data_IF_280083917816
#
_entry.id   IF_280083917816
#
_cell.length_a   1.000
_cell.length_b   1.000
_cell.length_c   1.000
_cell.angle_alpha   90.00
_cell.angle_beta   90.00
_cell.angle_gamma   90.00
#
_symmetry.space_group_name_H-M   'P 1'
#
loop_
_entity.id
_entity.type
_entity.pdbx_description
1 polymer ?
#
# COMPACT_ATOMS: atom_id res chain seq x y z
N UNK A 1 28.92 -1.13 43.60
CA UNK A 1 28.26 -0.55 42.28
C UNK A 1 28.55 -1.86 41.03
N UNK A 2 27.58 -2.16 40.57
CA UNK A 2 27.37 -3.11 39.45
C UNK A 2 27.24 -1.93 38.14
N UNK A 3 28.10 -2.35 37.75
CA UNK A 3 28.57 -1.57 36.20
C UNK A 3 27.31 -2.29 34.91
N UNK A 4 26.35 -1.68 34.83
CA UNK A 4 25.09 -2.16 34.14
C UNK A 4 25.81 -2.42 32.35
N UNK A 5 25.81 -3.18 31.63
CA UNK A 5 26.19 -2.91 30.35
C UNK A 5 25.41 -2.00 29.57
N UNK A 6 25.95 -0.68 28.93
CA UNK A 6 25.31 -0.42 27.96
C UNK A 6 25.14 -1.19 26.72
N UNK A 7 23.83 -1.61 26.45
CA UNK A 7 23.52 -2.24 25.06
C UNK A 7 23.01 -0.88 24.11
N UNK A 8 24.39 -0.12 23.85
CA UNK A 8 24.17 0.63 22.58
C UNK A 8 23.40 0.28 21.65
N UNK A 9 21.99 0.14 21.78
CA UNK A 9 21.46 0.06 20.47
C UNK A 9 21.76 0.82 19.16
N UNK A 10 22.49 0.59 18.57
CA UNK A 10 22.67 1.14 17.14
C UNK A 10 21.72 1.38 16.81
N UNK A 11 20.63 2.41 16.02
CA UNK A 11 19.85 2.45 14.83
C UNK A 11 20.08 1.44 13.94
N UNK A 12 19.53 0.52 13.42
CA UNK A 12 20.08 -0.32 12.36
C UNK A 12 19.20 0.69 11.19
N UNK A 13 19.98 1.63 10.79
CA UNK A 13 19.55 2.34 9.08
C UNK A 13 18.81 1.07 8.44
N UNK A 14 17.02 1.06 8.73
CA UNK A 14 15.74 0.31 8.60
C UNK A 14 16.11 0.10 7.08
N UNK A 15 16.44 -0.79 5.90
CA UNK A 15 16.61 -1.13 4.45
C UNK A 15 15.30 0.04 3.78
N UNK A 16 16.17 1.27 3.22
CA UNK A 16 15.06 2.55 2.74
C UNK A 16 14.93 1.30 1.28
N UNK A 17 13.87 0.59 1.72
CA UNK A 17 13.62 -0.41 0.23
C UNK A 17 12.63 0.67 -0.88
N UNK A 18 12.87 1.86 -1.02
CA UNK A 18 12.25 2.68 -1.30
C UNK A 18 12.25 2.57 -2.96
N UNK A 19 13.05 1.49 -3.40
CA UNK A 19 13.73 1.16 -4.67
C UNK A 19 12.94 -0.04 -5.36
N UNK A 20 11.81 -0.83 -4.76
CA UNK A 20 11.42 -2.29 -4.98
C UNK A 20 10.14 -0.94 -5.90
N UNK A 21 10.34 -1.07 -6.84
CA UNK A 21 8.99 -0.22 -7.90
C UNK A 21 7.89 -0.08 -6.80
N UNK A 22 7.80 1.45 -6.71
CA UNK A 22 6.13 1.98 -5.86
C UNK A 22 5.13 1.30 -6.81
N UNK A 23 4.45 -0.02 -6.42
CA UNK A 23 3.02 -0.03 -7.05
C UNK A 23 1.96 0.89 -7.48
N UNK A 24 1.89 0.48 -8.12
CA UNK A 24 0.73 1.88 -8.32
C UNK A 24 -0.07 1.66 -7.33
N UNK A 25 -1.47 2.50 -7.30
CA UNK A 25 -2.22 2.03 -6.13
C UNK A 25 -3.41 0.75 -7.15
N UNK A 26 -3.62 1.52 -7.76
CA UNK A 26 -4.26 0.44 -8.66
C UNK A 26 -3.90 -1.12 -8.88
N UNK A 27 -2.00 -1.22 -8.50
CA UNK A 27 -1.70 -2.52 -8.35
C UNK A 27 -2.08 -3.17 -7.10
N UNK A 28 -1.97 -1.95 -6.04
CA UNK A 28 -2.77 -2.60 -4.45
C UNK A 28 -4.17 -2.83 -4.25
N UNK A 29 -4.83 -2.61 -5.63
CA UNK A 29 -6.38 -3.24 -5.38
C UNK A 29 -6.60 -4.26 -6.04
N UNK A 30 -5.65 -4.60 -6.81
CA UNK A 30 -5.98 -5.54 -7.27
C UNK A 30 -5.25 -6.80 -7.10
N UNK A 31 -4.04 -6.66 -6.18
CA UNK A 31 -3.17 -7.76 -4.90
C UNK A 31 -4.42 -7.62 -3.85
N UNK A 32 -5.28 -7.01 -3.53
CA UNK A 32 -6.50 -7.17 -2.16
C UNK A 32 -6.42 -8.97 -2.10
N UNK A 33 -6.22 -8.76 -0.97
CA UNK A 33 -7.35 -10.64 -0.53
C UNK A 33 -8.18 -10.60 0.70
N UNK A 34 -9.51 -11.44 0.73
CA UNK A 34 -10.55 -11.13 1.44
C UNK A 34 -10.35 -12.32 1.85
N UNK A 35 -11.15 -12.85 2.73
CA UNK A 35 -11.11 -13.69 4.09
C UNK A 35 -12.70 -14.46 3.44
N UNK A 36 -12.91 -15.18 2.95
CA UNK A 36 -14.41 -15.99 2.86
C UNK A 36 -15.17 -16.66 3.94
N UNK A 37 -16.13 -15.95 4.11
CA UNK A 37 -17.37 -16.15 5.28
C UNK A 37 -18.66 -16.70 4.82
N UNK A 38 -19.00 -17.58 5.83
CA UNK A 38 -20.47 -18.38 5.43
C UNK A 38 -21.35 -16.81 5.22
N UNK A 39 -22.31 -16.39 4.58
CA UNK A 39 -23.29 -15.36 4.20
C UNK A 39 -22.20 -14.69 3.86
N UNK A 40 -20.93 -14.12 3.41
CA UNK A 40 -20.30 -12.84 2.65
C UNK A 40 -20.79 -12.84 1.10
N UNK A 41 -20.14 -11.30 0.68
CA UNK A 41 -20.35 -10.71 -0.63
C UNK A 41 -19.98 -11.89 -1.47
N UNK A 42 -20.84 -12.52 -2.59
CA UNK A 42 -20.20 -13.09 -3.99
C UNK A 42 -18.93 -12.56 -4.55
N UNK A 43 -18.08 -13.31 -4.50
CA UNK A 43 -16.47 -13.83 -4.97
C UNK A 43 -16.69 -12.99 -6.21
N UNK A 44 -17.06 -13.56 -7.26
CA UNK A 44 -17.01 -13.05 -8.61
C UNK A 44 -17.16 -11.81 -8.63
N UNK A 45 -18.72 -11.25 -7.82
CA UNK A 45 -18.95 -9.85 -8.10
C UNK A 45 -18.04 -8.76 -7.20
N UNK A 46 -17.65 -9.38 -6.33
CA UNK A 46 -16.51 -8.32 -5.53
C UNK A 46 -14.90 -8.51 -6.27
N UNK A 47 -14.94 -9.42 -7.29
CA UNK A 47 -13.47 -9.65 -7.90
C UNK A 47 -13.84 -8.36 -9.24
N UNK A 48 -15.03 -8.84 -9.90
CA UNK A 48 -15.33 -7.60 -11.07
C UNK A 48 -15.62 -6.07 -10.33
N UNK A 49 -16.06 -5.76 -8.65
CA UNK A 49 -15.85 -4.80 -8.68
C UNK A 49 -14.87 -4.02 -8.17
N UNK A 50 -13.47 -5.05 -8.25
CA UNK A 50 -12.24 -4.66 -7.84
C UNK A 50 -11.64 -4.20 -8.99
N UNK A 51 -11.66 -5.10 -10.44
CA UNK A 51 -11.39 -4.68 -11.67
C UNK A 51 -11.74 -3.32 -11.85
N UNK A 52 -12.96 -2.87 -11.70
CA UNK A 52 -13.52 -1.94 -12.12
C UNK A 52 -12.80 -0.88 -10.87
N UNK A 53 -12.69 -0.97 -9.95
CA UNK A 53 -11.87 0.30 -8.77
C UNK A 53 -10.54 0.41 -9.16
N UNK A 54 -9.78 -0.53 -9.93
CA UNK A 54 -8.36 -0.34 -9.87
C UNK A 54 -8.18 0.30 -11.41
N UNK A 55 -8.86 0.15 -12.45
CA UNK A 55 -8.76 1.25 -13.67
C UNK A 55 -9.09 2.37 -13.35
N UNK A 56 -10.26 2.63 -12.37
CA UNK A 56 -10.47 4.14 -11.81
C UNK A 56 -9.70 4.69 -11.43
N UNK A 57 -8.68 4.13 -10.62
CA UNK A 57 -7.22 4.08 -9.58
C UNK A 57 -6.42 4.65 -10.63
N UNK A 58 -6.20 3.66 -11.78
CA UNK A 58 -5.19 3.95 -12.98
C UNK A 58 -5.44 5.31 -13.95
N UNK A 59 -6.61 5.25 -14.03
CA UNK A 59 -7.20 6.39 -14.67
C UNK A 59 -6.92 8.01 -13.92
N UNK A 60 -7.08 7.88 -12.43
CA UNK A 60 -7.05 8.89 -11.34
C UNK A 60 -5.36 9.25 -11.45
N UNK A 61 -4.66 7.85 -11.26
CA UNK A 61 -2.66 8.24 -11.68
C UNK A 61 -2.40 8.86 -12.86
N UNK A 62 -3.01 8.47 -13.84
CA UNK A 62 -2.85 9.00 -15.28
C UNK A 62 -2.96 10.45 -15.31
N UNK A 63 -4.45 10.91 -14.64
CA UNK A 63 -4.80 12.33 -14.26
C UNK A 63 -3.92 13.21 -13.67
N UNK A 64 -2.85 12.66 -12.85
CA UNK A 64 -2.44 13.69 -11.45
C UNK A 64 -1.05 13.53 -11.68
N UNK A 65 -0.59 14.19 -13.36
CA UNK A 65 0.81 14.81 -13.49
C UNK A 65 0.33 16.22 -13.20
N UNK A 66 -0.55 16.80 -12.80
CA UNK A 66 -1.05 18.23 -12.32
C UNK A 66 -1.80 18.89 -10.81
N UNK A 67 -1.92 17.41 -10.24
CA UNK A 67 -2.94 17.54 -8.83
C UNK A 67 -1.77 17.54 -7.58
N UNK A 68 -0.51 16.80 -7.90
CA UNK A 68 -0.04 16.11 -7.22
C UNK A 68 0.72 17.22 -5.85
N UNK A 69 0.94 18.72 -6.76
CA UNK A 69 1.20 19.90 -5.92
C UNK A 69 0.59 19.95 -5.04
N UNK A 70 -0.60 20.23 -4.91
CA UNK A 70 -1.30 20.38 -3.96
C UNK A 70 -1.92 20.31 -2.74
N UNK A 71 -0.96 19.01 -2.14
CA UNK A 71 -1.05 19.13 -0.82
C UNK A 71 0.37 18.22 0.20
N UNK A 72 0.62 19.65 0.22
CA UNK A 72 2.21 20.09 1.25
C UNK A 72 2.09 21.27 1.67
N UNK A 73 1.35 21.90 2.08
CA UNK A 73 1.31 23.65 2.14
C UNK A 73 0.34 23.39 4.02
#
# INVERSE_FOLDING_TARGET
MPEEPQTEITPVPAPRNQGRMRRSDADKVRAAQFTIVMRGYDRAAVDAWREEIAQLVERLEEAQPRDAAVKRA
#
